data_IF_759459637627
#
_entry.id   IF_759459637627
#
_cell.length_a   1.000
_cell.length_b   1.000
_cell.length_c   1.000
_cell.angle_alpha   90.00
_cell.angle_beta   90.00
_cell.angle_gamma   90.00
#
_symmetry.space_group_name_H-M   'P 1'
#
loop_
_entity.id
_entity.type
_entity.pdbx_description
1 polymer ?
#
# COMPACT_ATOMS: atom_id res chain seq x y z
N UNK A 1 8.13 -22.92 24.54
CA UNK A 1 8.19 -23.04 23.28
C UNK A 1 6.62 -22.28 22.63
N UNK A 2 6.76 -21.11 22.25
CA UNK A 2 5.36 -20.34 21.59
C UNK A 2 5.29 -20.94 20.19
N UNK A 3 4.40 -22.08 20.29
CA UNK A 3 3.85 -22.36 18.83
C UNK A 3 3.05 -21.34 18.31
N UNK A 4 4.07 -20.58 17.60
CA UNK A 4 3.36 -19.63 16.29
C UNK A 4 1.88 -20.39 16.02
N UNK A 5 0.92 -19.69 16.47
CA UNK A 5 -0.41 -20.46 15.78
C UNK A 5 -0.34 -20.39 14.49
N UNK A 6 -0.41 -21.25 13.69
CA UNK A 6 -0.51 -21.21 12.35
C UNK A 6 -2.04 -20.33 11.65
N UNK A 7 -1.48 -19.48 10.93
CA UNK A 7 -2.61 -18.57 10.23
C UNK A 7 -3.35 -19.75 9.67
N UNK A 8 -4.40 -19.41 9.60
CA UNK A 8 -5.83 -20.31 8.94
C UNK A 8 -6.79 -19.37 8.09
N UNK A 9 -6.77 -19.31 7.16
CA UNK A 9 -7.70 -18.16 6.25
C UNK A 9 -8.29 -19.37 5.56
N UNK A 10 -9.74 -19.09 5.45
CA UNK A 10 -11.03 -19.82 5.44
C UNK A 10 -10.74 -20.97 5.55
N UNK A 11 -10.56 -21.71 6.89
CA UNK A 11 -10.03 -23.24 7.67
C UNK A 11 -8.86 -24.33 6.94
N UNK A 12 -8.42 -23.26 5.71
CA UNK A 12 -6.73 -23.96 5.78
C UNK A 12 -5.60 -23.51 5.87
N UNK A 13 -4.64 -23.97 6.80
CA UNK A 13 -3.85 -23.59 7.28
C UNK A 13 -2.66 -23.06 6.11
N UNK A 14 -2.41 -21.71 6.27
CA UNK A 14 -1.45 -21.62 5.31
C UNK A 14 -0.24 -21.03 5.95
N UNK A 15 1.16 -20.60 5.08
CA UNK A 15 2.15 -20.15 5.09
C UNK A 15 1.89 -18.21 4.92
N UNK A 16 2.61 -17.58 6.17
CA UNK A 16 2.42 -15.88 6.17
C UNK A 16 1.91 -15.48 7.59
N UNK A 17 1.60 -14.15 7.94
CA UNK A 17 1.22 -13.57 8.70
C UNK A 17 -0.35 -12.71 7.98
N UNK A 18 -0.51 -12.89 7.06
CA UNK A 18 -1.88 -12.04 6.96
C UNK A 18 -2.81 -12.90 5.21
N UNK A 19 -3.80 -13.12 5.01
CA UNK A 19 -4.85 -14.01 4.64
C UNK A 19 -5.28 -13.24 3.28
N UNK A 20 -5.19 -13.46 2.10
CA UNK A 20 -6.13 -13.23 0.78
C UNK A 20 -6.97 -14.15 0.37
N UNK A 21 -7.89 -14.01 0.58
CA UNK A 21 -9.10 -15.67 0.38
C UNK A 21 -8.33 -16.69 1.02
N UNK A 22 -8.16 -17.63 0.75
CA UNK A 22 -7.55 -18.87 0.95
C UNK A 22 -6.01 -18.85 1.29
N UNK A 23 -5.50 -18.01 0.69
CA UNK A 23 -4.11 -18.22 0.61
C UNK A 23 -3.60 -17.19 1.82
N UNK A 24 -2.51 -17.65 2.08
CA UNK A 24 -1.50 -16.55 3.07
C UNK A 24 -0.38 -15.95 2.18
N UNK A 25 0.21 -14.98 2.70
CA UNK A 25 1.19 -13.80 2.42
C UNK A 25 1.85 -13.44 3.52
N UNK A 26 3.12 -12.97 3.27
CA UNK A 26 3.55 -12.30 4.07
C UNK A 26 3.04 -10.50 4.04
N UNK A 27 2.78 -9.76 5.06
CA UNK A 27 2.30 -8.44 4.84
C UNK A 27 3.68 -7.57 4.94
N UNK A 28 4.60 -7.92 4.91
CA UNK A 28 5.83 -7.13 5.41
C UNK A 28 6.10 -7.12 3.51
N UNK A 29 5.69 -8.12 2.56
CA UNK A 29 5.95 -7.64 1.00
C UNK A 29 5.32 -7.51 -0.07
N UNK A 30 4.03 -8.16 0.78
CA UNK A 30 2.61 -8.75 -0.18
C UNK A 30 1.63 -7.88 0.22
N UNK A 31 0.49 -7.68 -0.75
CA UNK A 31 -0.84 -6.66 -0.09
C UNK A 31 -1.85 -8.16 -0.63
N UNK A 32 -3.45 -8.10 -0.77
CA UNK A 32 -4.67 -8.67 -0.84
C UNK A 32 -4.98 -7.33 -1.70
N UNK A 33 -5.11 -7.52 -2.76
CA UNK A 33 -5.79 -6.23 -3.71
C UNK A 33 -6.52 -6.91 -4.61
N UNK A 34 -8.31 -6.54 -4.38
CA UNK A 34 -8.95 -7.19 -5.22
C UNK A 34 -9.18 -8.61 -5.31
N UNK A 35 -8.67 -9.50 -3.98
CA UNK A 35 -8.89 -10.74 -3.66
C UNK A 35 -7.71 -11.75 -4.74
N UNK A 36 -6.42 -10.92 -5.21
CA UNK A 36 -5.20 -11.51 -5.39
C UNK A 36 -4.00 -10.60 -4.83
N UNK A 37 -2.99 -11.60 -4.07
CA UNK A 37 -2.00 -11.02 -3.86
C UNK A 37 -1.27 -10.19 -4.53
N UNK A 38 -0.71 -9.30 -4.17
CA UNK A 38 0.29 -8.54 -4.90
C UNK A 38 1.29 -8.14 -4.12
N UNK A 39 2.27 -7.85 -5.15
CA UNK A 39 3.94 -7.15 -4.59
C UNK A 39 3.64 -6.32 -3.66
N UNK A 40 4.33 -5.51 -2.73
CA UNK A 40 3.98 -4.46 -1.93
C UNK A 40 3.43 -4.18 -0.76
N UNK A 41 3.20 -3.15 -0.03
CA UNK A 41 2.19 -3.38 1.36
C UNK A 41 0.79 -2.45 1.28
N UNK A 42 0.34 -1.81 0.12
CA UNK A 42 -0.31 -1.25 -0.07
C UNK A 42 -1.16 -1.43 -1.90
N UNK A 43 -2.20 -0.81 -1.58
CA UNK A 43 -2.87 -1.40 -2.61
C UNK A 43 -3.69 -0.23 -3.24
N UNK A 44 -3.70 -0.05 -4.55
CA UNK A 44 -4.48 0.90 -5.44
C UNK A 44 -4.53 0.53 -6.67
N UNK A 45 -6.35 0.56 -7.30
CA UNK A 45 -6.63 0.34 -8.31
C UNK A 45 -6.70 -1.24 -8.61
N UNK A 46 -6.21 -1.86 -7.91
CA UNK A 46 -5.79 -3.59 -8.17
C UNK A 46 -4.43 -3.90 -7.86
N UNK A 47 -3.69 -2.81 -8.18
CA UNK A 47 -2.09 -3.00 -8.30
C UNK A 47 -1.91 -3.15 -6.83
N UNK A 48 -0.61 -3.63 -6.65
CA UNK A 48 0.01 -3.56 -5.39
C UNK A 48 1.28 -2.76 -5.76
N UNK A 49 1.63 -1.69 -4.41
CA UNK A 49 2.58 -0.69 -4.47
C UNK A 49 3.24 -0.64 -2.57
N UNK A 50 4.73 -0.38 -3.30
CA UNK A 50 5.42 -0.06 -1.57
C UNK A 50 5.12 1.55 -1.30
N UNK A 51 4.82 1.56 -0.10
CA UNK A 51 4.56 2.70 0.47
C UNK A 51 5.78 2.88 1.41
N UNK A 52 6.72 3.99 1.48
CA UNK A 52 6.32 5.71 1.45
C UNK A 52 6.55 5.87 -0.21
N UNK A 53 7.43 5.38 -0.86
CA UNK A 53 8.14 5.63 -2.44
C UNK A 53 6.69 5.88 -3.13
N UNK A 54 5.36 5.19 -3.27
CA UNK A 54 4.82 5.65 -4.30
C UNK A 54 3.64 5.51 -2.94
N UNK A 55 2.52 6.41 -3.58
CA UNK A 55 1.06 6.84 -3.08
C UNK A 55 -0.08 6.84 -3.90
N UNK A 56 -1.50 6.23 -3.95
CA UNK A 56 -2.39 6.24 -4.79
C UNK A 56 -3.01 7.21 -4.64
N UNK A 57 -3.55 8.08 -5.58
CA UNK A 57 -3.98 8.86 -6.31
C UNK A 57 -5.58 8.74 -7.46
N UNK A 58 -6.42 9.02 -6.94
CA UNK A 58 -8.06 8.36 -7.45
C UNK A 58 -7.51 7.57 -8.60
N UNK A 59 -7.13 6.38 -7.25
CA UNK A 59 -6.86 5.01 -7.82
C UNK A 59 -5.81 4.43 -8.69
N UNK A 60 -5.09 5.70 -9.05
CA UNK A 60 -3.52 5.93 -9.98
C UNK A 60 -2.51 5.54 -8.90
N UNK A 61 -1.31 4.52 -8.55
CA UNK A 61 -0.12 5.00 -8.57
C UNK A 61 0.47 5.94 -9.07
N UNK A 62 1.12 6.99 -8.10
CA UNK A 62 2.34 7.89 -8.33
C UNK A 62 3.25 7.84 -7.23
N UNK A 63 4.60 8.87 -7.71
CA UNK A 63 5.59 8.62 -7.06
C UNK A 63 5.57 9.30 -5.97
N UNK A 64 5.69 9.27 -5.11
CA UNK A 64 5.87 10.39 -3.85
C UNK A 64 4.91 9.93 -2.95
N UNK A 65 4.80 10.32 -1.63
CA UNK A 65 4.30 9.54 -0.31
C UNK A 65 2.90 10.65 0.00
N UNK A 66 2.57 11.47 -1.10
CA UNK A 66 1.35 12.43 -0.86
C UNK A 66 0.79 12.73 -1.77
N UNK A 67 -0.64 12.97 -2.31
CA UNK A 67 -1.59 13.32 -3.02
C UNK A 67 -1.69 14.68 -3.11
N UNK A 68 -1.82 15.25 -4.26
CA UNK A 68 -2.90 17.11 -4.33
C UNK A 68 -3.22 16.26 -6.11
N UNK A 69 -4.31 16.73 -5.78
CA UNK A 69 -5.24 16.96 -6.98
C UNK A 69 -4.69 15.66 -8.31
N UNK A 70 -5.18 14.78 -7.54
CA UNK A 70 -4.39 13.22 -8.30
C UNK A 70 -2.84 12.73 -8.85
N UNK A 71 -2.04 14.51 -8.65
CA UNK A 71 -0.70 13.92 -8.74
C UNK A 71 0.23 13.68 -7.72
N UNK A 72 1.09 12.33 -7.73
CA UNK A 72 1.64 12.31 -6.40
C UNK A 72 3.11 13.17 -6.06
N UNK A 73 3.23 13.45 -5.22
CA UNK A 73 4.91 14.76 -4.70
C UNK A 73 4.88 13.86 -2.79
N UNK A 74 6.27 14.43 -2.75
CA UNK A 74 7.08 14.00 -1.82
C UNK A 74 6.84 15.48 -0.69
N UNK A 75 6.49 15.43 0.68
CA UNK A 75 6.22 15.65 1.64
C UNK A 75 7.44 16.45 1.99
N UNK A 76 9.09 15.95 1.75
CA UNK A 76 10.35 16.14 2.08
C UNK A 76 10.48 17.39 1.57
N UNK A 77 9.88 17.52 0.16
CA UNK A 77 10.22 18.78 -1.04
C UNK A 77 9.32 19.89 -0.86
N UNK A 78 7.90 19.36 -0.96
CA UNK A 78 6.71 19.77 -1.44
C UNK A 78 5.76 19.93 -0.57
N UNK A 79 4.85 20.45 -0.89
CA UNK A 79 2.76 20.74 0.06
C UNK A 79 2.34 21.09 -1.35
N UNK A 80 0.53 20.97 -0.67
CA UNK A 80 -0.12 20.90 -1.52
C UNK A 80 -1.34 21.93 -1.11
N UNK A 81 -1.31 23.20 -1.94
CA UNK A 81 -1.95 24.17 -1.47
C UNK A 81 -2.92 24.56 -2.61
N UNK A 82 -4.25 24.83 -2.43
CA UNK A 82 -5.50 25.28 -3.12
C UNK A 82 -5.46 24.47 -4.62
N UNK A 83 -5.03 22.68 -4.59
CA UNK A 83 -5.18 21.71 -5.71
C UNK A 83 -3.54 22.06 -6.43
N UNK A 84 -2.49 23.03 -5.98
CA UNK A 84 -1.21 23.03 -6.63
C UNK A 84 -0.02 22.36 -5.53
N UNK A 85 0.87 21.71 -6.58
CA UNK A 85 2.08 21.49 -5.71
C UNK A 85 2.96 22.64 -5.42
N UNK A 86 3.42 23.24 -4.53
CA UNK A 86 4.42 24.06 -4.41
C UNK A 86 5.46 23.76 -3.34
N UNK A 87 6.72 24.45 -3.57
CA UNK A 87 7.82 23.76 -2.12
C UNK A 87 7.45 23.83 -0.95
N UNK A 88 7.83 22.90 -0.09
CA UNK A 88 7.31 22.33 1.51
C UNK A 88 7.12 23.80 1.88
N UNK A 89 7.34 24.89 1.67
CA UNK A 89 7.30 25.95 2.94
C UNK A 89 6.85 27.52 2.07
N UNK A 90 5.78 26.79 0.70
CA UNK A 90 5.32 28.30 0.10
C UNK A 90 3.94 27.93 0.02
N UNK A 91 3.76 27.86 1.13
CA UNK A 91 1.78 28.27 1.76
C UNK A 91 2.39 28.36 3.05
#
# INVERSE_FOLDING_TARGET
LHLHEALTCNGLRVNGDACCGSQGYSSSTSTCCNGFIKAGNACCGGLGYSSPTSTCCNGFIKAGNACCDGLGYSTSTSTCCNGYIKPRNAC
#
